data_IF_588678213166
#
_entry.id   IF_588678213166
#
_cell.length_a   1.000
_cell.length_b   1.000
_cell.length_c   1.000
_cell.angle_alpha   90.00
_cell.angle_beta   90.00
_cell.angle_gamma   90.00
#
_symmetry.space_group_name_H-M   'P 1'
#
loop_
_entity.id
_entity.type
_entity.pdbx_description
1 polymer ?
#
# COMPACT_ATOMS: atom_id res chain seq x y z
N UNK A 1 69.94 -32.04 -48.62
CA UNK A 1 68.11 -32.51 -48.75
C UNK A 1 67.50 -32.46 -47.43
N UNK A 2 68.62 -32.27 -46.23
CA UNK A 2 67.77 -32.64 -44.88
C UNK A 2 67.86 -31.05 -44.29
N UNK A 3 68.90 -30.37 -44.48
CA UNK A 3 68.75 -29.05 -43.90
C UNK A 3 67.80 -27.91 -44.38
N UNK A 4 67.44 -28.01 -45.65
CA UNK A 4 66.69 -27.23 -46.02
C UNK A 4 65.06 -27.43 -45.99
N UNK A 5 65.34 -28.99 -45.79
CA UNK A 5 63.83 -29.49 -45.18
C UNK A 5 63.50 -28.93 -43.93
N UNK A 6 64.47 -29.31 -42.79
CA UNK A 6 64.33 -28.52 -41.62
C UNK A 6 64.55 -26.82 -41.89
N UNK A 7 64.83 -26.11 -42.42
CA UNK A 7 65.06 -24.53 -42.49
C UNK A 7 63.18 -24.28 -42.82
N UNK A 8 63.07 -24.97 -43.92
CA UNK A 8 61.22 -24.93 -44.17
C UNK A 8 60.35 -24.91 -42.97
N UNK A 9 60.69 -26.17 -42.10
CA UNK A 9 60.12 -26.21 -41.21
C UNK A 9 59.73 -25.24 -40.08
N UNK A 10 60.96 -24.93 -39.88
CA UNK A 10 61.09 -23.88 -38.57
C UNK A 10 60.42 -22.10 -39.19
N UNK A 11 60.93 -22.57 -40.26
CA UNK A 11 60.15 -21.30 -41.30
C UNK A 11 57.96 -20.90 -41.11
N UNK A 12 58.32 -22.24 -41.07
CA UNK A 12 56.85 -22.50 -41.28
C UNK A 12 55.78 -22.66 -39.65
N UNK A 13 56.72 -23.39 -38.81
CA UNK A 13 56.06 -23.14 -37.82
C UNK A 13 56.15 -21.88 -37.02
N UNK A 14 56.96 -21.03 -37.21
CA UNK A 14 57.25 -19.52 -36.53
C UNK A 14 55.71 -18.78 -37.25
N UNK A 15 55.66 -18.95 -38.87
CA UNK A 15 54.47 -18.25 -38.71
C UNK A 15 53.16 -18.66 -38.55
N UNK A 16 52.82 -20.04 -38.29
CA UNK A 16 51.98 -20.60 -38.15
C UNK A 16 51.58 -19.42 -36.24
N UNK A 17 53.07 -19.81 -35.30
CA UNK A 17 52.89 -19.28 -34.13
C UNK A 17 52.13 -17.33 -34.00
N UNK A 18 52.80 -16.99 -35.13
CA UNK A 18 52.69 -15.29 -35.31
C UNK A 18 51.21 -15.48 -35.59
N UNK A 19 50.20 -16.19 -36.57
CA UNK A 19 49.48 -15.86 -36.69
C UNK A 19 48.43 -16.62 -35.90
N UNK A 20 48.38 -17.28 -34.87
CA UNK A 20 47.83 -18.05 -33.89
C UNK A 20 47.90 -16.94 -32.45
N UNK A 21 49.26 -16.20 -32.23
CA UNK A 21 49.22 -15.32 -31.53
C UNK A 21 48.69 -13.76 -31.70
N UNK A 22 48.46 -13.54 -33.14
CA UNK A 22 47.81 -12.23 -33.40
C UNK A 22 45.96 -12.67 -33.54
N UNK A 23 45.51 -13.66 -33.73
CA UNK A 23 44.02 -14.00 -33.60
C UNK A 23 44.08 -14.51 -32.16
N UNK A 24 44.78 -14.95 -31.06
CA UNK A 24 44.58 -14.87 -29.66
C UNK A 24 44.76 -13.34 -28.90
N UNK A 25 45.48 -12.71 -29.38
CA UNK A 25 45.00 -11.01 -29.21
C UNK A 25 43.92 -10.23 -30.04
N UNK A 26 43.25 -10.68 -30.80
CA UNK A 26 42.05 -10.04 -31.59
C UNK A 26 41.30 -10.63 -30.69
N UNK A 27 40.94 -12.06 -30.15
CA UNK A 27 39.79 -12.60 -29.73
C UNK A 27 39.57 -11.94 -28.65
N UNK A 28 40.72 -11.49 -27.52
CA UNK A 28 40.91 -10.78 -26.44
C UNK A 28 40.32 -9.74 -26.11
N UNK A 29 41.48 -9.11 -27.28
CA UNK A 29 40.61 -7.70 -27.35
C UNK A 29 38.63 -6.98 -27.71
N UNK A 30 38.05 -8.65 -28.70
CA UNK A 30 36.94 -8.62 -28.50
C UNK A 30 36.09 -9.01 -27.28
N UNK A 31 36.87 -9.86 -26.47
CA UNK A 31 36.52 -10.52 -25.33
C UNK A 31 35.91 -9.23 -24.32
N UNK A 32 37.39 -8.65 -24.17
CA UNK A 32 37.11 -7.45 -23.06
C UNK A 32 35.84 -6.52 -23.75
N UNK A 33 35.83 -6.13 -24.60
CA UNK A 33 34.63 -5.40 -25.50
C UNK A 33 33.36 -5.48 -25.00
N UNK A 34 33.45 -6.96 -25.29
CA UNK A 34 31.22 -7.70 -24.87
C UNK A 34 31.48 -7.70 -23.42
N UNK A 35 32.77 -7.79 -22.63
CA UNK A 35 32.33 -7.33 -21.22
C UNK A 35 32.22 -6.21 -21.11
N UNK A 36 32.74 -5.10 -21.09
CA UNK A 36 32.55 -3.13 -21.17
C UNK A 36 30.65 -3.59 -21.58
N UNK A 37 30.64 -3.82 -22.49
CA UNK A 37 28.96 -3.71 -22.90
C UNK A 37 27.97 -4.50 -22.09
N UNK A 38 28.26 -5.36 -21.71
CA UNK A 38 27.38 -6.82 -20.91
C UNK A 38 27.38 -5.42 -19.45
N UNK A 39 28.62 -5.04 -19.06
CA UNK A 39 28.38 -4.46 -17.63
C UNK A 39 28.24 -3.35 -17.78
N UNK A 40 27.83 -2.27 -18.80
CA UNK A 40 26.91 -1.26 -19.22
C UNK A 40 25.70 -1.66 -19.00
N UNK A 41 25.08 -3.11 -19.90
CA UNK A 41 23.56 -3.29 -19.90
C UNK A 41 23.54 -3.21 -18.60
N UNK A 42 24.59 -4.32 -17.40
CA UNK A 42 24.29 -4.53 -15.96
C UNK A 42 23.50 -3.54 -15.06
N UNK A 43 24.65 -2.47 -15.38
CA UNK A 43 24.55 -0.72 -14.79
C UNK A 43 23.25 -0.47 -15.01
N UNK A 44 22.76 -0.69 -16.18
CA UNK A 44 21.12 0.09 -16.68
C UNK A 44 20.22 -0.56 -16.21
N UNK A 45 20.23 -2.31 -15.64
CA UNK A 45 19.34 -2.86 -15.41
C UNK A 45 19.26 -2.75 -13.78
N UNK A 46 20.38 -2.78 -13.00
CA UNK A 46 20.66 -2.52 -11.84
C UNK A 46 20.38 -1.11 -11.44
N UNK A 47 20.29 -0.17 -12.13
CA UNK A 47 19.54 1.57 -11.73
C UNK A 47 18.35 1.33 -11.97
N UNK A 48 17.75 0.57 -12.82
CA UNK A 48 16.02 0.26 -13.22
C UNK A 48 15.83 -0.56 -12.23
N UNK A 49 16.71 -0.98 -11.64
CA UNK A 49 15.93 -2.43 -10.07
C UNK A 49 16.11 -1.63 -8.72
N UNK A 50 16.91 -0.91 -8.52
CA UNK A 50 17.00 0.28 -7.15
C UNK A 50 16.11 1.40 -7.17
N UNK A 51 15.60 1.65 -8.46
CA UNK A 51 14.06 2.73 -8.30
C UNK A 51 12.96 1.51 -8.24
N UNK A 52 12.57 0.79 -8.91
CA UNK A 52 11.90 -0.06 -8.70
C UNK A 52 11.41 -0.99 -7.36
N UNK A 53 12.41 -1.08 -6.12
CA UNK A 53 12.37 -1.58 -5.15
C UNK A 53 11.92 -0.33 -4.06
N UNK A 54 12.57 0.80 -4.22
CA UNK A 54 12.40 1.66 -3.32
C UNK A 54 11.10 2.28 -3.91
N UNK A 55 10.83 2.04 -4.91
CA UNK A 55 9.33 2.78 -5.50
C UNK A 55 8.14 1.64 -4.17
N UNK A 56 8.14 0.15 -4.48
CA UNK A 56 7.35 -0.74 -4.11
C UNK A 56 7.82 -0.56 -2.38
N UNK A 57 8.81 -0.51 -1.81
CA UNK A 57 8.63 -0.24 -0.52
C UNK A 57 7.84 0.83 0.15
N UNK A 58 7.71 2.31 -0.53
CA UNK A 58 7.28 3.47 -0.33
C UNK A 58 5.72 3.20 -0.46
N UNK A 59 5.38 2.71 -1.92
CA UNK A 59 3.86 2.64 -1.72
C UNK A 59 3.34 1.65 -0.64
N UNK A 60 4.08 0.35 -0.41
CA UNK A 60 3.59 -0.37 0.76
C UNK A 60 3.01 0.69 1.83
N UNK A 61 4.22 1.44 2.22
CA UNK A 61 4.04 2.52 3.55
C UNK A 61 2.85 3.00 3.43
N UNK A 62 2.64 3.72 1.95
CA UNK A 62 1.83 4.28 1.38
C UNK A 62 0.35 3.95 2.05
N UNK A 63 0.02 2.37 1.57
CA UNK A 63 -1.12 1.66 1.27
C UNK A 63 -1.19 1.18 2.98
N UNK A 64 -0.56 0.87 3.52
CA UNK A 64 -0.82 0.62 5.29
C UNK A 64 -1.01 2.02 6.02
N UNK A 65 -0.60 3.40 5.42
CA UNK A 65 -1.40 4.37 6.11
C UNK A 65 -2.39 4.75 5.91
N UNK A 66 -2.81 4.37 3.78
CA UNK A 66 -4.54 4.37 3.96
C UNK A 66 -5.45 3.15 5.11
N UNK A 67 -4.95 2.08 4.98
CA UNK A 67 -5.61 1.06 6.00
C UNK A 67 -5.66 1.48 7.08
N UNK A 68 -5.02 2.23 7.77
CA UNK A 68 -5.41 2.49 9.00
C UNK A 68 -6.09 3.22 8.98
N UNK A 69 -5.86 4.39 8.29
CA UNK A 69 -7.12 5.52 8.00
C UNK A 69 -8.27 4.92 7.89
N UNK A 70 -8.73 4.02 6.85
CA UNK A 70 -9.66 3.33 6.91
C UNK A 70 -10.50 2.71 7.68
N UNK A 71 -9.37 1.90 8.82
CA UNK A 71 -10.03 1.18 9.24
C UNK A 71 -10.18 1.78 11.10
N UNK A 72 -9.67 3.11 11.44
CA UNK A 72 -10.25 4.33 12.10
C UNK A 72 -11.52 4.83 11.50
N UNK A 73 -11.95 5.23 10.02
CA UNK A 73 -13.19 5.63 9.67
C UNK A 73 -14.06 4.67 9.87
N UNK A 74 -13.73 2.88 9.66
CA UNK A 74 -14.77 2.01 9.65
C UNK A 74 -14.84 1.86 11.38
N UNK A 75 -13.97 1.81 12.35
CA UNK A 75 -14.46 1.77 13.64
C UNK A 75 -14.83 3.09 14.19
N UNK A 76 -14.89 4.45 13.34
CA UNK A 76 -15.67 5.99 13.44
C UNK A 76 -17.17 5.39 12.97
N UNK A 77 -17.47 5.05 12.04
CA UNK A 77 -18.56 4.49 11.57
C UNK A 77 -19.25 3.55 12.15
N UNK A 78 -18.72 2.79 12.72
CA UNK A 78 -19.33 1.49 13.56
C UNK A 78 -19.85 2.32 15.16
N UNK A 79 -18.77 2.93 16.15
CA UNK A 79 -19.58 3.82 16.89
C UNK A 79 -20.99 4.32 16.71
N UNK A 80 -20.60 5.22 15.79
CA UNK A 80 -21.49 5.97 14.64
C UNK A 80 -23.07 4.95 14.70
N UNK A 81 -23.14 4.15 14.17
CA UNK A 81 -24.37 3.42 13.91
C UNK A 81 -24.77 2.68 15.09
N UNK A 82 -23.84 2.30 16.41
CA UNK A 82 -23.85 1.96 17.35
C UNK A 82 -24.42 2.61 17.95
N UNK A 83 -24.03 4.02 17.79
CA UNK A 83 -24.84 5.08 18.44
C UNK A 83 -25.83 5.26 17.93
N UNK A 84 -27.00 4.69 17.93
CA UNK A 84 -28.20 5.37 17.32
C UNK A 84 -29.05 6.48 18.12
N UNK A 85 -28.68 7.26 17.37
CA UNK A 85 -29.01 8.39 17.79
C UNK A 85 -30.64 9.12 18.69
N UNK A 86 -31.21 7.85 18.23
CA UNK A 86 -32.64 7.77 18.64
C UNK A 86 -32.26 7.51 19.99
N UNK A 87 -31.89 6.57 20.22
CA UNK A 87 -32.09 6.02 21.65
C UNK A 87 -31.41 6.83 23.12
N UNK A 88 -30.31 7.66 22.68
CA UNK A 88 -29.73 8.72 23.77
C UNK A 88 -30.75 9.58 23.69
N UNK A 89 -31.13 10.08 22.81
CA UNK A 89 -32.26 11.44 23.00
C UNK A 89 -33.55 11.04 23.15
N UNK A 90 -34.01 9.83 23.08
CA UNK A 90 -35.67 9.25 24.04
C UNK A 90 -35.31 9.35 25.12
N UNK A 91 -34.21 8.54 25.53
CA UNK A 91 -33.71 8.18 27.26
C UNK A 91 -33.74 9.50 27.91
N UNK A 92 -33.44 10.34 27.31
CA UNK A 92 -33.19 12.09 28.00
C UNK A 92 -34.42 12.69 27.61
N UNK A 93 -35.68 12.63 26.82
CA UNK A 93 -36.45 13.17 26.94
C UNK A 93 -37.36 12.57 27.97
N UNK A 94 -37.21 11.26 27.72
CA UNK A 94 -38.25 10.22 28.82
C UNK A 94 -38.06 10.69 30.25
N UNK A 95 -36.51 11.02 30.55
CA UNK A 95 -36.39 11.83 31.86
C UNK A 95 -36.71 13.17 32.15
N UNK A 96 -36.62 13.87 31.05
CA UNK A 96 -37.26 15.41 31.22
C UNK A 96 -38.56 15.23 31.23
N UNK A 97 -39.62 13.87 30.79
CA UNK A 97 -41.20 14.35 31.21
C UNK A 97 -40.97 13.79 32.50
N UNK A 98 -40.40 12.66 33.02
CA UNK A 98 -40.41 12.57 34.24
C UNK A 98 -40.28 13.53 35.50
N UNK A 99 -39.43 14.56 35.86
CA UNK A 99 -39.68 15.71 36.08
C UNK A 99 -40.47 17.39 35.54
N UNK A 100 -41.24 16.49 34.89
CA UNK A 100 -42.73 16.95 34.56
C UNK A 100 -42.47 18.23 33.45
N UNK A 101 -41.60 18.10 32.71
CA UNK A 101 -41.74 18.86 31.45
C UNK A 101 -42.77 19.05 30.67
N UNK A 102 -43.16 19.45 29.66
CA UNK A 102 -44.33 19.97 28.61
C UNK A 102 -43.55 18.75 27.68
N UNK A 103 -44.63 18.62 26.88
CA UNK A 103 -44.29 18.29 25.22
C UNK A 103 -43.62 18.98 24.37
N UNK A 104 -44.24 20.17 24.54
CA UNK A 104 -43.60 21.06 24.02
C UNK A 104 -41.91 21.70 24.16
N UNK A 105 -41.44 21.51 24.98
CA UNK A 105 -40.36 21.60 25.85
C UNK A 105 -39.13 20.73 25.32
N UNK A 106 -39.80 19.67 25.10
CA UNK A 106 -39.26 18.30 24.28
C UNK A 106 -38.70 18.30 22.72
N UNK A 107 -39.31 19.25 21.98
CA UNK A 107 -39.03 19.48 20.79
C UNK A 107 -37.91 20.83 20.91
N UNK A 108 -38.09 21.48 21.77
CA UNK A 108 -36.87 22.81 21.61
C UNK A 108 -35.80 22.06 22.53
N UNK A 109 -35.97 21.12 23.46
CA UNK A 109 -34.80 21.07 23.99
C UNK A 109 -33.63 19.62 23.76
N UNK A 110 -34.85 19.19 22.62
CA UNK A 110 -33.78 17.20 22.28
C UNK A 110 -34.40 17.17 21.16
N UNK A 111 -35.00 18.55 20.57
CA UNK A 111 -34.77 18.18 18.67
C UNK A 111 -35.48 17.26 17.98
N UNK A 112 -36.57 17.08 19.00
CA UNK A 112 -37.42 16.02 18.21
C UNK A 112 -39.41 16.67 17.41
N UNK A 113 -39.80 15.59 16.52
CA UNK A 113 -40.87 16.64 15.91
C UNK A 113 -41.56 16.22 16.89
N UNK A 114 -43.11 17.29 16.56
CA UNK A 114 -44.15 16.97 17.43
C UNK A 114 -44.79 15.67 17.39
N UNK A 115 -44.53 15.04 16.27
CA UNK A 115 -45.40 13.71 16.73
C UNK A 115 -44.48 12.90 17.65
N UNK A 116 -43.10 12.80 17.64
CA UNK A 116 -42.05 12.03 18.44
C UNK A 116 -42.35 12.64 19.88
N UNK A 117 -42.76 13.90 20.00
CA UNK A 117 -42.68 13.98 21.49
C UNK A 117 -43.90 13.94 22.23
N UNK A 118 -45.19 13.70 21.39
CA UNK A 118 -46.14 13.21 21.61
C UNK A 118 -46.27 12.09 21.78
N UNK A 119 -45.52 11.19 21.45
CA UNK A 119 -45.91 9.71 21.61
C UNK A 119 -44.68 8.95 22.31
N UNK A 120 -43.79 9.94 22.93
CA UNK A 120 -43.10 9.86 24.30
C UNK A 120 -43.68 10.03 25.55
N UNK A 121 -44.26 11.37 25.25
CA UNK A 121 -45.34 11.61 26.78
C UNK A 121 -46.71 10.80 26.75
N UNK A 122 -46.97 9.83 25.82
CA UNK A 122 -47.42 8.93 26.11
C UNK A 122 -47.06 7.70 26.35
N UNK A 123 -45.79 7.44 26.01
CA UNK A 123 -45.42 6.11 26.44
C UNK A 123 -44.73 6.28 27.89
N UNK A 124 -44.36 7.38 28.24
CA UNK A 124 -44.25 7.63 29.68
C UNK A 124 -45.45 8.08 30.60
N UNK A 125 -46.40 8.59 30.28
CA UNK A 125 -47.70 8.43 30.75
C UNK A 125 -48.20 6.47 30.91
N UNK A 126 -48.22 6.25 29.98
CA UNK A 126 -48.87 4.73 30.03
C UNK A 126 -47.67 3.36 31.09
N UNK A 127 -46.03 3.98 31.16
CA UNK A 127 -44.98 3.03 31.40
C UNK A 127 -45.25 2.91 33.10
N UNK A 128 -45.85 4.16 33.57
CA UNK A 128 -46.09 3.89 35.21
C UNK A 128 -47.51 3.44 35.15
N UNK A 129 -47.98 2.19 34.82
CA UNK A 129 -48.49 0.83 34.88
C UNK A 129 -48.13 -0.24 35.18
N UNK A 130 -46.32 0.06 35.02
CA UNK A 130 -46.09 -1.64 34.67
C UNK A 130 -44.33 -1.35 35.29
N UNK A 131 -44.33 -1.69 36.81
CA UNK A 131 -42.46 -2.01 37.02
C UNK A 131 -43.39 -2.67 37.80
N UNK A 132 -42.94 -3.57 38.14
CA UNK A 132 -43.45 -4.76 39.71
C UNK A 132 -41.61 -4.23 40.24
#
# INVERSE_FOLDING_TARGET
MTLIVLAALTAVSALLMLVVMGMQWANLRRIRGLEQALLESRKKQEALQRESNITILTLGKALAAVDQRLGQTQRRQQDLENKDSGSLTYAQASKLIQMGAAPEDLVKSCGLSEAEAKLVSLMAARGVGRVS
#
